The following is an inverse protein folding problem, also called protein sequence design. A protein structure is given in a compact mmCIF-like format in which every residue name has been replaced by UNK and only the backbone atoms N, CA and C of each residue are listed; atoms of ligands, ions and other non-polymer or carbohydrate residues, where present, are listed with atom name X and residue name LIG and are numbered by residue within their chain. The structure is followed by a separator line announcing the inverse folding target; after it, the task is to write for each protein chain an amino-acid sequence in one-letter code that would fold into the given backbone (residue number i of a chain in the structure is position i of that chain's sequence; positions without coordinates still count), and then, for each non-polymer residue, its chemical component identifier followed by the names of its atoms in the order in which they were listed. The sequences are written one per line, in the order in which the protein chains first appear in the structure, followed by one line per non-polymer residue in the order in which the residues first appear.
data_IF_476721982483
#
_entry.id   IF_476721982483
#
_cell.length_a   1.000
_cell.length_b   1.000
_cell.length_c   1.000
_cell.angle_alpha   90.00
_cell.angle_beta   90.00
_cell.angle_gamma   90.00
#
_symmetry.space_group_name_H-M   'P 1'
#
loop_
_entity.id
_entity.type
_entity.pdbx_description
1 polymer ?
#
# COMPACT_ATOMS: atom_id res chain seq x y z
N UNK A 1 -19.91 10.65 22.39
CA UNK A 1 -20.10 9.78 21.11
C UNK A 1 -19.58 8.91 20.95
N UNK A 2 -18.03 9.91 20.21
CA UNK A 2 -16.96 9.15 19.84
C UNK A 2 -15.98 8.30 21.78
N UNK A 3 -15.92 8.96 23.08
CA UNK A 3 -16.17 8.55 24.23
C UNK A 3 -15.76 7.55 24.70
N UNK A 4 -16.72 6.62 23.90
CA UNK A 4 -17.15 5.06 24.39
C UNK A 4 -16.06 4.21 23.28
N UNK A 5 -15.69 4.75 22.38
CA UNK A 5 -14.54 3.81 21.45
C UNK A 5 -13.20 3.72 21.94
N UNK A 6 -12.89 5.08 22.27
CA UNK A 6 -11.18 5.29 23.75
C UNK A 6 -11.43 4.27 25.00
N UNK A 7 -12.32 3.72 25.26
CA UNK A 7 -12.47 2.67 26.42
C UNK A 7 -12.56 1.25 25.74
N UNK A 8 -12.56 1.43 24.38
CA UNK A 8 -12.48 -0.49 24.06
C UNK A 8 -11.22 -0.38 23.93
N UNK A 9 -10.62 -1.89 24.18
CA UNK A 9 -9.57 -2.50 24.01
C UNK A 9 -8.87 -2.33 22.48
N UNK A 10 -7.80 -1.59 22.38
CA UNK A 10 -7.42 -1.29 21.06
C UNK A 10 -7.25 -2.47 20.05
N UNK A 11 -6.70 -3.63 20.56
CA UNK A 11 -6.83 -4.89 19.91
C UNK A 11 -7.92 -4.91 19.09
N UNK A 12 -9.14 -4.62 20.02
CA UNK A 12 -10.75 -4.94 19.03
C UNK A 12 -11.07 -4.10 18.13
N UNK A 13 -10.13 -2.44 18.48
CA UNK A 13 -10.18 -1.41 17.36
C UNK A 13 -9.93 -1.76 16.67
N UNK A 14 -8.73 -2.30 16.40
CA UNK A 14 -7.46 -2.54 15.45
C UNK A 14 -8.66 -3.64 14.30
N UNK A 15 -9.28 -4.56 14.97
CA UNK A 15 -9.81 -5.65 14.41
C UNK A 15 -11.23 -5.34 13.90
N UNK A 16 -12.03 -4.16 14.44
CA UNK A 16 -13.38 -3.60 13.51
C UNK A 16 -12.90 -2.32 12.52
N UNK A 17 -11.58 -1.99 12.47
CA UNK A 17 -11.20 -0.75 11.16
C UNK A 17 -10.76 -2.26 10.38
N UNK A 18 -9.90 -2.91 10.93
CA UNK A 18 -9.18 -3.40 9.66
C UNK A 18 -9.79 -4.51 9.11
N UNK A 19 -11.81 -5.14 9.40
CA UNK A 19 -12.76 -6.08 8.77
C UNK A 19 -12.99 -4.84 7.99
N UNK A 20 -13.32 -3.78 8.39
CA UNK A 20 -14.23 -2.50 7.86
C UNK A 20 -13.27 -2.10 6.40
N UNK A 21 -12.07 -1.88 6.56
CA UNK A 21 -11.42 -1.83 5.16
C UNK A 21 -11.59 -2.68 3.92
N UNK A 22 -10.90 -4.06 4.75
CA UNK A 22 -11.42 -5.00 4.16
C UNK A 22 -12.69 -5.00 3.45
N UNK A 23 -13.87 -5.28 3.90
CA UNK A 23 -15.22 -4.63 3.16
C UNK A 23 -14.96 -4.09 2.22
N UNK A 24 -14.78 -2.70 2.70
CA UNK A 24 -14.86 -1.89 1.67
C UNK A 24 -13.68 -2.07 0.30
N UNK A 25 -12.89 -2.73 0.50
CA UNK A 25 -12.08 -3.16 -0.47
C UNK A 25 -12.68 -4.26 -1.38
N UNK A 26 -13.44 -5.32 -0.61
CA UNK A 26 -14.19 -6.73 -1.03
C UNK A 26 -15.75 -6.08 -1.77
N UNK A 27 -16.18 -4.85 -1.25
CA UNK A 27 -17.70 -4.23 -1.98
C UNK A 27 -16.68 -3.59 -2.89
N UNK A 28 -16.03 -3.02 -3.42
CA UNK A 28 -15.39 -2.53 -4.32
C UNK A 28 -15.05 -3.67 -5.81
N UNK A 29 -14.34 -4.73 -5.16
CA UNK A 29 -14.32 -5.86 -5.93
C UNK A 29 -15.50 -6.99 -6.67
N UNK A 30 -16.49 -6.18 -5.63
CA UNK A 30 -17.40 -6.76 -6.23
C UNK A 30 -18.51 -6.02 -7.57
N UNK A 31 -18.12 -4.85 -7.62
CA UNK A 31 -18.67 -4.04 -9.01
C UNK A 31 -18.47 -4.83 -10.04
N UNK A 32 -17.51 -5.66 -10.03
CA UNK A 32 -16.84 -6.39 -11.06
C UNK A 32 -17.80 -7.48 -12.17
N UNK A 33 -18.76 -7.90 -10.88
CA UNK A 33 -19.84 -8.63 -11.49
C UNK A 33 -21.03 -7.57 -12.05
N UNK A 34 -20.57 -6.10 -11.73
CA UNK A 34 -21.94 -5.43 -12.69
C UNK A 34 -21.21 -4.97 -13.87
N UNK A 35 -20.20 -5.09 -13.70
CA UNK A 35 -19.78 -4.29 -15.16
C UNK A 35 -18.41 -5.29 -15.43
N UNK A 36 -18.40 -5.75 -16.68
CA UNK A 36 -17.82 -7.02 -17.60
C UNK A 36 -16.76 -6.47 -18.21
N UNK A 37 -16.84 -5.33 -18.84
CA UNK A 37 -15.89 -4.63 -19.54
C UNK A 37 -16.16 -3.03 -18.58
N UNK A 38 -14.81 -2.40 -18.48
CA UNK A 38 -14.60 -1.47 -17.96
C UNK A 38 -13.67 -0.58 -18.85
N UNK A 39 -13.77 0.61 -19.51
CA UNK A 39 -13.34 1.39 -20.53
C UNK A 39 -11.93 1.75 -19.56
N UNK A 40 -10.93 2.00 -20.68
CA UNK A 40 -9.29 2.14 -19.92
C UNK A 40 -9.17 3.20 -19.40
N UNK A 41 -10.23 4.60 -19.98
CA UNK A 41 -10.24 5.93 -19.20
C UNK A 41 -10.69 5.96 -17.76
N UNK A 42 -11.94 5.08 -17.57
CA UNK A 42 -11.95 5.23 -16.30
C UNK A 42 -11.24 4.11 -15.33
N UNK A 43 -10.23 3.02 -15.69
CA UNK A 43 -9.07 2.31 -14.94
C UNK A 43 -8.34 3.51 -15.01
N UNK A 44 -7.81 3.94 -15.77
CA UNK A 44 -6.68 4.87 -15.44
C UNK A 44 -6.91 5.71 -14.55
N UNK A 45 -8.21 6.94 -14.38
CA UNK A 45 -9.01 7.38 -13.30
C UNK A 45 -9.12 7.07 -12.25
N UNK A 46 -9.41 5.55 -11.98
CA UNK A 46 -9.31 5.14 -10.60
C UNK A 46 -7.67 4.98 -10.16
N UNK A 47 -6.98 4.32 -11.06
CA UNK A 47 -5.60 3.61 -10.45
C UNK A 47 -4.47 5.19 -10.45
N UNK A 48 -5.01 6.48 -11.13
CA UNK A 48 -4.49 7.50 -10.22
C UNK A 48 -5.08 8.23 -9.33
N UNK A 49 -6.60 8.29 -8.84
CA UNK A 49 -7.20 8.43 -7.84
C UNK A 49 -6.48 8.33 -6.36
N UNK A 50 -6.32 6.48 -6.76
CA UNK A 50 -6.23 5.71 -5.65
C UNK A 50 -4.68 6.22 -5.41
N UNK A 51 -3.72 5.84 -6.41
CA UNK A 51 -2.21 6.86 -6.21
C UNK A 51 -1.76 8.06 -5.55
N UNK A 52 -3.14 9.07 -5.73
CA UNK A 52 -3.65 10.30 -5.20
C UNK A 52 -3.32 10.35 -4.24
N UNK A 53 -4.41 9.30 -3.61
CA UNK A 53 -4.85 9.23 -2.12
C UNK A 53 -3.87 9.29 -1.58
N UNK A 54 -3.31 7.98 -1.84
CA UNK A 54 -2.22 7.03 -0.93
C UNK A 54 -1.14 8.18 -0.73
N UNK A 55 -0.35 9.03 -1.93
CA UNK A 55 0.74 9.66 -1.69
C UNK A 55 0.23 10.93 -0.63
N UNK A 56 -1.21 11.48 -0.57
CA UNK A 56 -1.68 12.93 -0.03
C UNK A 56 -1.89 11.72 1.65
N UNK A 57 -2.52 11.18 1.68
CA UNK A 57 -2.12 10.27 3.28
C UNK A 57 -1.04 10.03 3.68
N UNK A 58 0.09 9.77 3.05
CA UNK A 58 1.64 9.42 3.23
C UNK A 58 2.54 10.81 3.58
N UNK A 59 2.03 11.71 3.36
CA UNK A 59 2.25 12.93 3.14
C UNK A 59 1.49 13.72 4.77
N UNK A 60 0.53 13.67 4.61
CA UNK A 60 -0.44 14.88 5.76
C UNK A 60 -0.48 14.03 6.75
N UNK A 61 -0.75 12.48 6.61
CA UNK A 61 -0.91 11.87 7.86
C UNK A 61 0.19 10.87 8.83
N UNK A 62 1.63 10.85 8.00
CA UNK A 62 2.85 10.34 8.39
C UNK A 62 3.64 10.92 8.25
N UNK A 63 3.89 11.82 7.41
CA UNK A 63 5.27 12.42 7.16
C UNK A 63 5.39 13.44 7.85
N UNK A 64 4.39 14.61 7.64
CA UNK A 64 4.46 16.07 8.48
C UNK A 64 4.10 15.67 10.10
N UNK A 65 3.61 14.77 10.49
CA UNK A 65 3.73 14.46 12.23
C UNK A 65 5.01 13.66 12.13
N UNK A 66 5.41 13.14 11.97
CA UNK A 66 6.25 12.00 11.88
C UNK A 66 7.84 13.34 12.21
N UNK A 67 7.82 14.92 11.73
CA UNK A 67 8.34 15.50 11.64
C UNK A 67 8.08 16.54 12.73
N UNK A 68 7.21 16.83 13.48
CA UNK A 68 6.84 17.39 14.23
C UNK A 68 7.28 16.49 15.78
N UNK A 69 6.98 15.67 15.26
CA UNK A 69 7.34 14.48 16.14
C UNK A 69 8.53 14.36 16.56
N UNK A 70 9.69 14.66 15.83
CA UNK A 70 11.29 14.41 15.40
C UNK A 70 11.50 15.74 16.42
N UNK A 71 10.90 17.08 15.91
CA UNK A 71 11.65 17.95 16.21
C UNK A 71 11.15 18.04 18.04
N UNK A 72 9.75 18.13 18.09
CA UNK A 72 9.47 17.80 19.84
C UNK A 72 10.54 16.67 20.44
N UNK A 73 10.91 16.20 20.09
CA UNK A 73 11.94 15.17 20.65
C UNK A 73 13.40 16.17 20.86
N UNK A 74 13.62 17.24 20.28
CA UNK A 74 15.02 17.95 20.07
C UNK A 74 15.77 17.64 18.77
N UNK A 75 15.66 16.52 18.21
CA UNK A 75 16.32 15.75 17.06
C UNK A 75 16.46 16.81 15.70
N UNK A 76 16.94 16.60 15.00
CA UNK A 76 16.60 17.49 13.35
C UNK A 76 15.86 17.40 13.01
N UNK A 77 14.57 18.12 12.60
CA UNK A 77 13.13 17.62 11.97
C UNK A 77 12.85 16.05 11.33
N UNK A 78 14.21 16.45 10.01
CA UNK A 78 14.22 15.50 9.01
C UNK A 78 14.73 14.32 9.13
N UNK A 79 15.32 14.37 9.55
CA UNK A 79 17.01 13.47 9.81
C UNK A 79 15.87 11.90 10.03
N UNK A 80 15.40 11.39 11.19
CA UNK A 80 14.58 10.33 11.33
C UNK A 80 13.54 10.25 10.58
N UNK A 81 12.64 10.80 9.87
CA UNK A 81 11.78 10.91 8.97
C UNK A 81 12.48 10.49 7.93
N UNK A 82 13.51 11.26 7.46
CA UNK A 82 14.12 11.12 6.25
C UNK A 82 14.85 9.90 5.90
N UNK A 83 15.43 9.15 7.10
CA UNK A 83 16.07 8.26 7.01
C UNK A 83 15.48 6.95 6.95
N UNK A 84 13.99 6.89 7.74
CA UNK A 84 12.77 5.81 7.77
C UNK A 84 12.71 5.72 6.26
N UNK A 85 12.39 6.83 5.85
CA UNK A 85 11.13 6.51 4.58
C UNK A 85 12.25 6.40 3.18
N UNK A 86 13.81 6.53 3.15
CA UNK A 86 14.70 6.17 2.60
C UNK A 86 14.87 4.49 2.80
N UNK A 87 14.91 4.11 4.05
CA UNK A 87 15.10 2.68 4.11
C UNK A 87 13.43 1.83 3.92
N UNK A 88 12.80 2.52 4.09
CA UNK A 88 11.36 1.66 3.18
C UNK A 88 11.08 2.01 1.91
N UNK A 89 11.83 2.75 1.33
CA UNK A 89 11.96 2.89 -0.38
C UNK A 89 13.15 1.82 -0.90
N UNK A 90 13.95 1.63 -0.10
CA UNK A 90 15.39 0.67 -0.17
C UNK A 90 14.69 -1.01 -0.26
N UNK A 91 13.87 -0.78 0.63
CA UNK A 91 13.59 -2.21 1.27
C UNK A 91 12.35 -2.17 0.44
N UNK A 92 11.63 -1.74 -0.05
CA UNK A 92 10.41 -2.12 -1.00
C UNK A 92 10.97 -2.34 -2.24
N UNK A 93 12.36 -1.90 -2.88
CA UNK A 93 13.08 -2.03 -4.32
C UNK A 93 14.08 -3.57 -3.90
N UNK A 94 14.31 -3.54 -2.54
CA UNK A 94 14.78 -5.15 -2.39
C UNK A 94 13.99 -5.76 -2.39
N UNK A 95 12.49 -5.71 -2.33
CA UNK A 95 11.67 -6.81 -2.17
C UNK A 95 11.20 -7.07 -3.75
N UNK A 96 11.11 -6.00 -4.77
CA UNK A 96 10.78 -5.91 -6.36
C UNK A 96 11.43 -6.71 -6.69
N UNK A 97 13.05 -6.87 -6.22
CA UNK A 97 14.25 -7.69 -7.12
C UNK A 97 14.33 -8.79 -6.56
N UNK A 98 13.79 -9.08 -5.21
CA UNK A 98 14.20 -10.48 -4.45
C UNK A 98 13.00 -11.57 -5.36
N UNK A 99 11.91 -10.79 -5.26
CA UNK A 99 10.38 -11.61 -6.03
C UNK A 99 10.38 -11.22 -7.35
N UNK A 100 10.50 -12.55 -7.71
CA UNK A 100 10.39 -12.98 -9.74
C UNK A 100 9.22 -12.79 -10.05
N UNK A 101 8.85 -11.39 -10.67
CA UNK A 101 7.69 -10.40 -11.51
C UNK A 101 8.13 -10.92 -12.44
N UNK A 102 7.24 -11.21 -13.15
CA UNK A 102 7.03 -11.75 -14.72
C UNK A 102 6.02 -10.43 -15.34
N UNK A 103 7.18 -9.65 -15.85
CA UNK A 103 6.22 -8.73 -16.89
C UNK A 103 4.88 -9.18 -17.88
N UNK A 104 3.79 -8.92 -17.53
CA UNK A 104 2.90 -9.43 -18.39
C UNK A 104 2.99 -8.56 -20.01
N UNK A 105 3.91 -8.26 -20.48
CA UNK A 105 4.00 -7.94 -21.66
C UNK A 105 5.44 -8.08 -22.30
N UNK A 106 6.54 -8.79 -21.74
CA UNK A 106 7.67 -8.99 -22.15
C UNK A 106 8.13 -10.43 -22.36
N UNK A 107 8.54 -11.09 -23.34
CA UNK A 107 8.70 -12.39 -24.24
C UNK A 107 9.97 -12.85 -22.67
N UNK A 108 9.42 -14.59 -22.52
CA UNK A 108 10.03 -15.15 -21.63
C UNK A 108 11.61 -15.42 -21.54
N UNK A 109 12.30 -14.47 -22.55
CA UNK A 109 13.97 -14.35 -22.58
C UNK A 109 14.71 -13.21 -21.61
N UNK A 110 13.73 -12.38 -21.18
CA UNK A 110 13.94 -11.33 -20.13
C UNK A 110 13.21 -11.36 -18.58
N UNK A 111 13.18 -12.54 -18.09
CA UNK A 111 12.92 -12.54 -16.79
C UNK A 111 13.94 -12.56 -15.76
N UNK A 112 13.48 -11.28 -15.11
CA UNK A 112 14.41 -10.17 -14.01
C UNK A 112 14.57 -11.67 -12.74
N UNK A 113 14.93 -11.64 -12.02
CA UNK A 113 15.21 -12.62 -10.95
C UNK A 113 15.79 -13.97 -11.17
N UNK A 114 16.09 -14.13 -9.81
CA UNK A 114 16.61 -16.03 -9.48
C UNK A 114 15.72 -16.71 -10.07
N UNK A 115 15.95 -17.59 -10.82
CA UNK A 115 15.22 -18.70 -11.47
C UNK A 115 15.22 -19.67 -10.62
N UNK A 116 13.76 -19.60 -10.27
CA UNK A 116 12.83 -20.36 -9.50
C UNK A 116 12.51 -21.70 -9.61
N UNK A 117 12.33 -22.98 -9.84
CA UNK A 117 12.30 -24.21 -10.31
C UNK A 117 10.87 -24.45 -9.78
N UNK A 118 9.89 -23.43 -9.14
CA UNK A 118 8.27 -23.52 -8.80
C UNK A 118 7.73 -24.14 -10.25
N UNK A 119 7.34 -25.34 -10.65
CA UNK A 119 6.17 -25.84 -11.15
C UNK A 119 5.20 -24.84 -10.98
N UNK A 120 4.57 -24.38 -11.94
CA UNK A 120 3.44 -23.30 -12.38
C UNK A 120 2.23 -24.59 -12.18
N UNK A 121 1.49 -24.50 -10.98
CA UNK A 121 0.08 -25.36 -11.15
C UNK A 121 -1.42 -24.92 -11.24
N UNK A 122 -0.97 -24.48 -13.00
CA UNK A 122 -1.94 -23.75 -13.56
C UNK A 122 -2.39 -24.79 -14.55
N UNK A 123 -3.75 -25.61 -14.92
CA UNK A 123 -4.34 -26.66 -15.92
C UNK A 123 -4.09 -25.36 -17.42
#
# INVERSE_FOLDING_TARGET
MFDNLVNINPILLALYATTFTWLVTACGAALVFLFKEMSRKVLDGMLGFTGGVMMAASYWSLLAPAIEMSEAQGKIPWLAPGIGFLAGALFLYGLDKLIPHLHINFNRNEAEGIKTDWKSTTL
#
